data_IF_731211076492
#
_entry.id   IF_731211076492
#
_cell.length_a   1.000
_cell.length_b   1.000
_cell.length_c   1.000
_cell.angle_alpha   90.00
_cell.angle_beta   90.00
_cell.angle_gamma   90.00
#
_symmetry.space_group_name_H-M   'P 1'
#
loop_
_entity.id
_entity.type
_entity.pdbx_description
1 polymer ?
#
# COMPACT_ATOMS: atom_id res chain seq x y z
N UNK A 1 -6.84 -2.48 13.85
CA UNK A 1 -7.35 -3.52 12.26
C UNK A 1 -7.92 -5.15 13.29
N UNK A 2 -8.81 -5.65 13.50
CA UNK A 2 -9.36 -6.66 14.82
C UNK A 2 -8.34 -7.63 13.91
N UNK A 3 -7.56 -8.57 14.66
CA UNK A 3 -8.02 -9.81 14.46
C UNK A 3 -8.34 -10.65 15.46
N UNK A 4 -9.15 -11.77 14.81
CA UNK A 4 -9.57 -12.85 15.11
C UNK A 4 -8.72 -13.83 16.24
N UNK A 5 -8.96 -13.47 17.77
CA UNK A 5 -9.07 -14.55 18.74
C UNK A 5 -8.88 -15.96 18.29
N UNK A 6 -7.33 -16.43 18.43
CA UNK A 6 -6.85 -18.01 18.28
C UNK A 6 -7.07 -18.90 19.76
N UNK A 7 -8.16 -18.80 20.17
CA UNK A 7 -8.68 -19.19 21.88
C UNK A 7 -9.36 -20.74 21.29
N UNK A 8 -9.55 -21.53 19.97
CA UNK A 8 -10.14 -22.22 19.84
C UNK A 8 -9.54 -23.80 19.35
N UNK A 9 -8.32 -23.91 19.23
CA UNK A 9 -7.31 -24.82 19.02
C UNK A 9 -7.11 -26.24 20.32
N UNK A 10 -7.20 -25.97 21.34
CA UNK A 10 -6.45 -26.79 22.39
C UNK A 10 -7.77 -27.80 22.76
N UNK A 11 -8.44 -28.43 21.93
CA UNK A 11 -9.82 -29.54 22.75
C UNK A 11 -10.18 -30.84 21.71
N UNK A 12 -9.19 -31.04 20.50
CA UNK A 12 -9.66 -31.97 20.06
C UNK A 12 -8.54 -32.99 20.08
N UNK A 13 -7.73 -33.34 21.21
CA UNK A 13 -6.74 -34.41 20.85
C UNK A 13 -6.56 -35.72 21.77
N UNK A 14 -7.80 -36.61 21.35
CA UNK A 14 -7.79 -38.10 21.60
C UNK A 14 -8.82 -39.03 20.97
N UNK A 15 -8.36 -40.24 21.15
CA UNK A 15 -8.61 -41.46 20.11
C UNK A 15 -8.91 -41.10 18.60
N UNK A 16 -8.29 -41.76 17.76
CA UNK A 16 -8.52 -43.23 17.14
C UNK A 16 -6.98 -43.56 16.81
N UNK A 17 -6.70 -45.03 16.95
CA UNK A 17 -5.64 -45.78 16.36
C UNK A 17 -6.16 -46.73 15.57
N UNK A 18 -5.93 -47.36 14.59
CA UNK A 18 -5.94 -48.61 13.57
C UNK A 18 -6.64 -48.42 12.82
N UNK A 19 -6.52 -48.56 10.93
CA UNK A 19 -6.64 -48.95 9.95
C UNK A 19 -5.72 -48.55 8.94
N UNK A 20 -5.32 -49.72 8.14
CA UNK A 20 -4.96 -50.16 6.60
C UNK A 20 -4.03 -49.17 5.84
N UNK A 21 -2.94 -49.83 5.61
CA UNK A 21 -2.51 -49.89 4.53
C UNK A 21 -2.86 -50.03 3.36
N UNK A 22 -3.03 -48.75 2.27
CA UNK A 22 -3.38 -48.84 1.05
C UNK A 22 -2.79 -48.06 0.14
N UNK A 23 -1.74 -48.76 -0.64
CA UNK A 23 -0.39 -48.20 -1.52
C UNK A 23 -1.17 -47.05 -1.95
N UNK A 24 -0.65 -46.00 -1.71
CA UNK A 24 -0.39 -44.29 -2.42
C UNK A 24 0.46 -44.45 -3.49
N UNK A 25 -0.13 -44.71 -4.81
CA UNK A 25 0.98 -44.29 -5.81
C UNK A 25 1.36 -42.94 -6.25
N UNK A 26 2.78 -42.33 -6.07
CA UNK A 26 3.11 -40.99 -6.13
C UNK A 26 3.10 -40.52 -7.52
N UNK A 27 1.62 -40.13 -7.78
CA UNK A 27 1.61 -39.24 -9.56
C UNK A 27 2.33 -37.70 -8.92
N UNK A 28 3.82 -37.62 -9.39
CA UNK A 28 4.48 -36.53 -9.47
C UNK A 28 4.26 -35.88 -10.52
N UNK A 29 3.15 -35.53 -10.62
CA UNK A 29 2.94 -34.28 -11.55
C UNK A 29 3.96 -33.05 -11.36
N UNK A 30 4.98 -32.88 -12.38
CA UNK A 30 5.90 -31.94 -12.62
C UNK A 30 5.25 -30.50 -13.16
N UNK A 31 4.44 -29.58 -12.52
CA UNK A 31 3.84 -28.40 -12.60
C UNK A 31 5.09 -27.51 -13.09
N UNK A 32 5.39 -27.62 -14.19
CA UNK A 32 5.94 -26.12 -14.52
C UNK A 32 5.62 -25.15 -14.42
N UNK A 33 5.09 -24.13 -13.35
CA UNK A 33 4.53 -23.03 -13.22
C UNK A 33 5.83 -22.44 -13.64
N UNK A 34 5.95 -21.61 -14.97
CA UNK A 34 6.50 -20.22 -15.05
C UNK A 34 5.69 -19.14 -14.10
N UNK A 35 6.38 -18.67 -13.20
CA UNK A 35 5.89 -17.39 -12.22
C UNK A 35 5.80 -16.47 -13.08
N UNK A 36 4.59 -16.33 -14.30
CA UNK A 36 5.01 -14.57 -14.87
C UNK A 36 4.59 -13.68 -13.35
N UNK A 37 5.60 -12.78 -13.58
CA UNK A 37 5.53 -11.47 -12.42
C UNK A 37 3.71 -11.48 -11.85
N UNK A 38 3.87 -11.72 -10.81
CA UNK A 38 2.75 -11.24 -10.57
C UNK A 38 2.61 -9.97 -9.80
N UNK A 39 1.87 -8.73 -10.37
CA UNK A 39 1.42 -7.80 -10.39
C UNK A 39 1.92 -7.30 -8.72
N UNK A 40 2.80 -6.82 -8.16
CA UNK A 40 2.85 -6.41 -6.99
C UNK A 40 1.31 -5.90 -5.82
N UNK A 41 0.54 -5.52 -7.13
CA UNK A 41 -0.61 -5.10 -6.72
C UNK A 41 -2.15 -5.93 -7.33
N UNK A 42 -3.06 -6.51 -6.87
CA UNK A 42 -3.88 -7.15 -7.58
C UNK A 42 -5.36 -6.36 -7.26
N UNK A 43 -6.15 -6.47 -8.35
CA UNK A 43 -7.39 -5.78 -8.29
C UNK A 43 -8.05 -6.64 -9.10
N UNK A 44 -9.52 -6.64 -8.88
CA UNK A 44 -10.43 -7.73 -9.56
C UNK A 44 -11.91 -6.73 -9.50
N UNK A 45 -12.41 -7.04 -10.37
CA UNK A 45 -13.97 -6.76 -10.57
C UNK A 45 -14.75 -7.48 -9.30
N UNK A 46 -15.55 -7.07 -8.43
CA UNK A 46 -16.71 -7.31 -8.01
C UNK A 46 -17.63 -6.96 -7.93
N UNK A 47 -18.76 -7.95 -8.08
CA UNK A 47 -20.34 -7.56 -7.52
C UNK A 47 -20.37 -6.97 -6.63
N UNK A 48 -21.42 -6.00 -6.32
CA UNK A 48 -21.64 -5.56 -5.37
C UNK A 48 -23.21 -5.17 -5.54
N UNK A 49 -24.19 -5.39 -4.44
CA UNK A 49 -25.61 -5.18 -4.52
C UNK A 49 -26.03 -3.67 -3.34
N UNK A 50 -26.16 -2.40 -3.52
CA UNK A 50 -26.68 -1.40 -2.83
C UNK A 50 -27.87 -1.63 -2.06
N UNK A 51 -27.36 -1.32 -0.45
CA UNK A 51 -28.25 -1.86 0.37
C UNK A 51 -29.35 -0.97 0.56
N UNK A 52 -29.56 0.41 -0.10
CA UNK A 52 -30.30 1.34 -0.39
C UNK A 52 -30.84 1.11 -1.96
N UNK A 53 -32.07 0.37 -2.02
CA UNK A 53 -32.13 0.33 -3.73
C UNK A 53 -31.51 -0.97 -4.64
N UNK A 54 -31.28 -1.81 -3.82
CA UNK A 54 -31.16 -3.01 -4.34
C UNK A 54 -30.31 -3.31 -5.80
N UNK A 55 -30.01 -1.78 -6.09
CA UNK A 55 -29.23 -2.28 -7.68
C UNK A 55 -27.47 -2.89 -7.81
N UNK A 56 -27.77 -3.57 -8.44
CA UNK A 56 -26.12 -4.63 -8.49
C UNK A 56 -24.94 -3.59 -9.53
N UNK A 57 -23.86 -3.66 -9.61
CA UNK A 57 -23.00 -3.03 -9.75
C UNK A 57 -21.13 -3.72 -9.49
N UNK A 58 -21.06 -3.26 -10.50
CA UNK A 58 -19.63 -3.72 -10.26
C UNK A 58 -18.03 -2.55 -9.75
N UNK A 59 -17.64 -2.99 -8.79
CA UNK A 59 -16.47 -2.25 -8.48
C UNK A 59 -14.53 -2.85 -8.46
N UNK A 60 -13.89 -2.25 -8.84
CA UNK A 60 -12.91 -2.39 -8.47
C UNK A 60 -12.44 -2.88 -7.54
N UNK A 61 -12.51 -3.71 -7.02
CA UNK A 61 -11.91 -4.82 -5.05
C UNK A 61 -10.37 -4.89 -5.66
N UNK A 62 -9.93 -4.44 -4.10
CA UNK A 62 -8.09 -4.61 -4.12
C UNK A 62 -7.99 -6.51 -3.34
N UNK A 63 -7.52 -7.04 -4.02
CA UNK A 63 -6.85 -8.46 -3.70
C UNK A 63 -5.99 -8.43 -2.72
N UNK A 64 -5.16 -7.96 -2.88
CA UNK A 64 -3.74 -8.18 -2.54
C UNK A 64 -2.89 -6.33 -2.79
N UNK A 65 -2.22 -6.32 -2.01
CA UNK A 65 -1.53 -4.77 -1.54
C UNK A 65 -0.21 -5.62 -0.88
N UNK A 66 1.30 -4.83 -0.97
CA UNK A 66 1.99 -4.87 -0.34
C UNK A 66 2.72 -3.50 -0.05
N UNK A 67 2.83 -2.82 1.59
CA UNK A 67 3.21 -1.85 2.33
C UNK A 67 5.09 -1.93 2.71
N UNK A 68 5.32 -0.70 2.27
CA UNK A 68 6.92 -1.14 2.83
C UNK A 68 7.40 0.62 4.08
N UNK A 69 5.56 0.95 3.81
CA UNK A 69 6.73 2.04 5.02
C UNK A 69 4.98 2.89 5.24
N UNK A 70 5.07 4.39 5.68
CA UNK A 70 4.28 5.23 5.62
C UNK A 70 4.52 6.55 5.63
N UNK A 71 4.12 7.67 5.16
CA UNK A 71 4.28 9.41 5.42
C UNK A 71 3.50 9.61 6.33
N UNK A 72 4.30 10.46 7.15
CA UNK A 72 3.85 11.63 7.90
C UNK A 72 2.50 11.72 8.52
N UNK A 73 1.52 11.66 7.31
CA UNK A 73 -0.33 11.39 7.43
C UNK A 73 -0.81 10.22 8.09
N UNK A 74 0.65 9.50 8.01
CA UNK A 74 -0.01 7.73 8.25
C UNK A 74 -0.41 7.02 6.70
N UNK A 75 -0.45 7.59 5.47
CA UNK A 75 -0.54 7.18 4.22
C UNK A 75 0.30 6.10 3.86
N UNK A 76 0.07 4.72 3.87
CA UNK A 76 0.98 3.62 3.38
C UNK A 76 1.80 4.00 2.12
N UNK A 77 2.69 3.81 2.05
CA UNK A 77 3.92 3.63 0.57
C UNK A 77 3.82 2.24 0.52
N UNK A 78 3.43 1.63 -0.77
CA UNK A 78 3.19 1.02 -1.19
C UNK A 78 3.04 0.58 -2.92
N UNK A 79 2.40 -0.94 -3.38
CA UNK A 79 2.56 -1.79 -4.52
C UNK A 79 1.37 -0.32 -5.62
N UNK A 80 0.49 -0.50 -4.60
CA UNK A 80 -0.74 0.27 -5.25
C UNK A 80 -1.18 1.50 -4.88
N UNK A 81 -2.52 2.27 -4.72
CA UNK A 81 -3.16 3.52 -4.59
C UNK A 81 -3.41 3.50 -3.25
N UNK A 82 -3.54 4.70 -2.34
CA UNK A 82 -3.70 4.86 -1.37
C UNK A 82 -4.91 6.03 -1.41
N UNK A 83 -5.77 6.04 -0.57
CA UNK A 83 -6.34 5.43 0.09
C UNK A 83 -6.79 4.47 -1.47
N UNK A 84 -7.34 3.18 -0.90
CA UNK A 84 -7.76 2.13 -1.29
C UNK A 84 -9.25 2.49 -2.06
N UNK A 85 -9.89 2.12 -2.80
CA UNK A 85 -11.00 2.83 -3.40
C UNK A 85 -12.32 2.60 -2.69
N UNK A 86 -13.58 2.81 -2.26
CA UNK A 86 -14.53 2.61 -1.82
C UNK A 86 -15.85 1.64 -2.65
N UNK A 87 -16.58 1.26 -2.35
CA UNK A 87 -18.06 0.75 -3.19
C UNK A 87 -18.82 2.02 -3.11
N UNK A 88 -19.23 2.17 -4.07
CA UNK A 88 -20.28 3.60 -4.34
C UNK A 88 -21.65 3.28 -4.95
N UNK A 89 -22.74 3.19 -4.41
CA UNK A 89 -23.93 3.11 -4.79
C UNK A 89 -23.93 3.94 -6.29
N UNK A 90 -24.74 3.67 -7.44
CA UNK A 90 -24.75 4.50 -8.78
C UNK A 90 -25.80 5.38 -8.22
N UNK A 91 -26.77 4.78 -8.20
CA UNK A 91 -27.88 5.67 -8.28
C UNK A 91 -28.12 7.03 -6.55
N UNK A 92 -27.35 6.22 -5.70
CA UNK A 92 -28.50 7.23 -4.54
C UNK A 92 -26.43 7.82 -4.20
N UNK A 93 -25.56 7.15 -4.63
CA UNK A 93 -24.41 8.17 -3.98
C UNK A 93 -24.06 7.19 -2.53
N UNK A 94 -24.57 6.17 -1.83
CA UNK A 94 -23.91 6.14 -0.89
C UNK A 94 -22.74 4.75 -0.94
N UNK A 95 -21.69 5.47 0.02
CA UNK A 95 -20.62 4.97 0.02
C UNK A 95 -20.64 4.19 1.31
N UNK A 96 -20.11 2.75 0.54
CA UNK A 96 -20.39 1.21 1.07
C UNK A 96 -18.76 1.53 2.14
N UNK A 97 -18.73 1.92 3.35
CA UNK A 97 -17.28 1.78 3.53
C UNK A 97 -17.04 0.44 4.83
N UNK A 98 -17.83 0.13 5.21
CA UNK A 98 -18.14 -1.06 5.75
C UNK A 98 -19.87 -1.98 5.50
N UNK A 99 -20.21 -2.66 6.22
CA UNK A 99 -21.82 -3.54 6.15
C UNK A 99 -22.48 -2.67 7.23
N UNK A 100 -23.43 -2.36 7.05
CA UNK A 100 -24.13 -1.53 7.70
C UNK A 100 -25.50 -2.10 8.52
N UNK A 101 -26.08 -2.02 9.41
CA UNK A 101 -27.32 -2.87 10.09
C UNK A 101 -28.60 -2.36 9.35
N UNK A 102 -29.95 -3.06 9.42
CA UNK A 102 -31.26 -2.18 9.41
C UNK A 102 -31.66 -0.93 9.59
N UNK A 103 -30.93 -0.40 10.83
CA UNK A 103 -31.25 0.41 11.43
C UNK A 103 -30.37 1.93 11.40
N UNK A 104 -28.78 1.45 10.87
CA UNK A 104 -28.21 2.35 10.37
C UNK A 104 -28.73 2.59 8.88
N UNK A 105 -28.76 1.86 7.75
CA UNK A 105 -29.42 2.26 6.64
C UNK A 105 -31.03 2.68 6.43
N UNK A 106 -31.82 2.73 7.62
CA UNK A 106 -32.75 3.89 7.95
C UNK A 106 -32.06 5.20 8.37
N UNK A 107 -31.26 5.68 8.75
CA UNK A 107 -30.24 6.62 9.02
C UNK A 107 -29.98 7.27 7.85
N UNK A 108 -28.84 5.98 7.34
CA UNK A 108 -28.25 6.55 6.28
C UNK A 108 -29.30 6.98 4.85
N UNK A 109 -30.46 6.76 4.53
CA UNK A 109 -31.56 6.73 3.98
C UNK A 109 -31.45 8.44 3.96
N UNK A 110 -31.96 9.24 4.69
CA UNK A 110 -31.88 9.97 5.34
C UNK A 110 -30.70 11.31 5.07
N UNK A 111 -30.11 11.14 5.12
CA UNK A 111 -28.46 11.36 5.30
C UNK A 111 -28.49 11.71 3.84
N UNK A 112 -28.29 10.73 2.98
CA UNK A 112 -27.73 10.49 1.55
C UNK A 112 -29.23 11.17 0.34
N UNK A 113 -30.37 11.28 0.79
CA UNK A 113 -31.58 12.17 0.39
C UNK A 113 -30.93 13.30 0.82
N UNK A 114 -30.68 13.70 1.77
CA UNK A 114 -30.05 15.16 2.55
C UNK A 114 -29.80 16.30 1.24
N UNK A 115 -29.95 17.52 1.07
CA UNK A 115 -29.34 18.34 0.51
C UNK A 115 -27.55 18.96 0.55
N UNK A 116 -27.23 18.39 1.77
CA UNK A 116 -26.17 18.77 2.20
C UNK A 116 -25.43 17.71 1.15
N UNK A 117 -25.60 16.11 1.52
CA UNK A 117 -24.65 15.63 1.30
C UNK A 117 -25.04 15.29 -0.64
N UNK A 118 -25.96 15.78 -0.82
CA UNK A 118 -26.06 15.47 -1.98
C UNK A 118 -25.25 16.61 -3.13
N UNK A 119 -25.21 17.77 -2.03
CA UNK A 119 -24.38 18.78 -2.48
C UNK A 119 -22.99 18.52 -3.02
N UNK A 120 -22.32 17.80 -1.52
CA UNK A 120 -20.87 17.06 -1.57
C UNK A 120 -20.74 16.28 -3.12
N UNK A 121 -22.06 15.60 -2.87
CA UNK A 121 -21.63 14.14 -4.24
C UNK A 121 -21.73 14.88 -5.91
N UNK A 122 -22.46 15.77 -5.67
CA UNK A 122 -22.33 16.63 -7.38
C UNK A 122 -21.12 17.28 -7.14
N UNK A 123 -20.88 18.20 -6.40
CA UNK A 123 -19.19 18.87 -6.59
C UNK A 123 -18.19 17.38 -6.34
N UNK A 124 -18.59 16.44 -6.82
CA UNK A 124 -17.44 15.57 -7.15
C UNK A 124 -16.57 15.23 -5.93
N UNK A 125 -16.59 15.58 -4.44
CA UNK A 125 -16.01 15.38 -3.52
C UNK A 125 -15.67 13.84 -3.19
N UNK A 126 -14.23 13.94 -2.64
CA UNK A 126 -13.41 12.28 -2.72
C UNK A 126 -14.73 11.26 -2.24
N UNK A 127 -14.56 10.14 -1.99
CA UNK A 127 -15.57 9.03 -1.88
C UNK A 127 -14.93 8.87 -0.25
N UNK A 128 -13.93 8.47 -0.18
CA UNK A 128 -13.54 8.93 1.93
C UNK A 128 -14.32 9.58 2.35
N UNK A 129 -14.26 11.17 1.72
CA UNK A 129 -14.77 12.01 2.70
C UNK A 129 -16.49 11.93 2.85
N UNK A 130 -17.05 11.60 1.72
CA UNK A 130 -18.89 11.35 1.67
C UNK A 130 -18.74 9.99 2.58
N UNK A 131 -17.79 9.07 2.65
CA UNK A 131 -17.86 7.80 4.03
C UNK A 131 -17.79 8.54 5.22
N UNK A 132 -16.76 9.40 5.17
CA UNK A 132 -16.99 10.41 6.43
C UNK A 132 -17.70 10.91 7.30
N UNK A 133 -18.55 11.98 6.07
CA UNK A 133 -19.83 12.07 6.34
C UNK A 133 -20.96 11.29 7.10
N UNK A 134 -21.32 10.00 6.19
CA UNK A 134 -21.98 9.02 6.59
C UNK A 134 -21.26 8.48 8.14
N UNK A 135 -20.07 8.15 8.40
CA UNK A 135 -19.53 8.24 9.56
C UNK A 135 -19.54 8.66 11.17
N UNK A 136 -19.66 9.90 10.46
CA UNK A 136 -20.04 11.09 11.69
C UNK A 136 -21.57 10.88 12.00
N UNK A 137 -22.37 10.91 11.23
CA UNK A 137 -23.98 11.06 10.92
C UNK A 137 -24.27 9.89 11.79
N UNK A 138 -23.68 8.27 11.86
CA UNK A 138 -23.86 7.02 12.45
C UNK A 138 -22.93 7.08 14.31
N UNK A 139 -22.28 8.21 14.24
CA UNK A 139 -21.77 8.20 15.55
C UNK A 139 -20.41 7.16 15.68
N UNK A 140 -19.78 7.15 14.34
CA UNK A 140 -19.09 5.62 14.16
C UNK A 140 -17.81 6.39 14.55
N UNK A 141 -17.07 5.55 15.27
CA UNK A 141 -15.71 5.96 16.23
C UNK A 141 -14.41 5.78 14.94
N UNK A 142 -14.79 5.09 13.53
CA UNK A 142 -13.77 5.08 12.72
C UNK A 142 -13.88 6.74 11.53
N UNK A 143 -14.94 7.26 11.78
CA UNK A 143 -14.81 8.45 11.38
C UNK A 143 -13.36 9.35 11.29
N UNK A 144 -12.97 9.48 12.25
CA UNK A 144 -11.56 10.61 11.93
C UNK A 144 -10.76 10.05 10.71
N UNK A 145 -10.55 8.51 10.95
CA UNK A 145 -9.95 7.77 9.88
C UNK A 145 -10.11 7.64 8.46
N UNK A 146 -11.87 7.95 8.45
CA UNK A 146 -12.39 8.27 6.71
C UNK A 146 -11.71 9.64 6.37
N UNK A 147 -11.64 10.57 7.33
CA UNK A 147 -11.41 11.56 7.16
C UNK A 147 -9.98 11.90 6.90
N UNK A 148 -9.34 11.58 7.69
CA UNK A 148 -7.73 11.24 7.18
C UNK A 148 -7.23 11.01 5.69
N UNK A 149 -8.03 9.69 5.22
CA UNK A 149 -7.89 9.10 3.98
C UNK A 149 -8.71 10.07 3.11
N UNK A 150 -9.39 10.41 3.34
CA UNK A 150 -9.63 11.53 2.42
C UNK A 150 -8.96 12.97 2.36
N UNK A 151 -7.64 13.39 3.33
CA UNK A 151 -7.30 13.90 3.16
C UNK A 151 -5.86 13.42 1.86
N UNK A 152 -5.64 11.92 2.39
CA UNK A 152 -4.23 11.53 1.26
C UNK A 152 -5.29 11.45 -0.49
N UNK A 153 -6.05 11.28 -0.87
CA UNK A 153 -7.29 10.93 -1.74
C UNK A 153 -7.35 12.92 -2.26
N UNK A 154 -7.40 13.58 -1.71
CA UNK A 154 -7.60 15.00 -2.13
C UNK A 154 -6.02 15.64 -2.69
N UNK A 155 -4.57 14.60 -2.00
CA UNK A 155 -3.36 15.04 -2.13
C UNK A 155 -2.78 14.80 -3.47
N UNK A 156 -3.57 13.23 -3.26
CA UNK A 156 -3.12 12.72 -4.70
C UNK A 156 -3.65 12.92 -6.00
N UNK A 157 -4.64 13.49 -5.85
CA UNK A 157 -5.72 14.02 -7.07
C UNK A 157 -4.68 15.76 -7.18
N UNK A 158 -5.02 16.27 -6.69
CA UNK A 158 -4.12 17.40 -6.76
C UNK A 158 -4.17 17.82 -5.40
N UNK A 159 -2.43 18.53 -5.20
CA UNK A 159 -2.17 18.81 -3.74
C UNK A 159 -2.19 19.97 -3.52
N UNK A 160 -2.49 21.03 -4.31
CA UNK A 160 -2.36 22.45 -4.56
C UNK A 160 -3.99 22.90 -4.29
N UNK A 161 -4.97 21.65 -4.46
CA UNK A 161 -6.37 21.64 -4.12
C UNK A 161 -6.66 22.35 -2.87
N UNK A 162 -7.62 23.61 -2.76
CA UNK A 162 -8.04 24.40 -1.42
C UNK A 162 -8.66 22.82 -0.47
N UNK A 163 -9.62 21.80 -1.33
CA UNK A 163 -9.81 20.98 -0.36
C UNK A 163 -8.80 20.34 0.34
N UNK A 164 -7.60 20.23 0.26
CA UNK A 164 -6.49 19.61 0.64
C UNK A 164 -5.96 20.42 2.43
N UNK A 165 -6.24 21.39 2.53
CA UNK A 165 -6.28 22.46 3.46
C UNK A 165 -7.10 22.57 4.55
N UNK A 166 -8.49 22.04 3.72
CA UNK A 166 -9.94 22.31 4.30
C UNK A 166 -9.56 20.97 5.00
N UNK A 167 -9.65 19.73 4.74
CA UNK A 167 -9.72 18.42 5.04
C UNK A 167 -8.79 18.27 6.20
N UNK A 168 -7.64 19.21 6.23
CA UNK A 168 -6.74 18.74 7.04
C UNK A 168 -7.06 19.60 8.05
N UNK A 169 -7.23 20.67 7.98
CA UNK A 169 -8.09 21.70 8.70
C UNK A 169 -9.25 21.12 10.17
N UNK A 170 -10.35 20.64 9.10
CA UNK A 170 -11.01 19.71 9.62
C UNK A 170 -11.07 18.23 10.29
N UNK A 171 -9.93 17.82 10.16
CA UNK A 171 -9.38 16.87 10.93
C UNK A 171 -8.54 17.01 12.14
N UNK A 172 -7.83 18.03 12.04
CA UNK A 172 -7.33 18.61 13.24
C UNK A 172 -8.10 19.43 13.88
N UNK A 173 -9.17 19.77 13.93
CA UNK A 173 -10.38 20.36 14.93
C UNK A 173 -11.15 18.96 15.01
N UNK A 174 -11.82 17.92 14.36
CA UNK A 174 -12.17 16.71 14.90
C UNK A 174 -11.21 16.12 15.77
N UNK A 175 -10.09 15.92 15.43
CA UNK A 175 -9.64 14.83 16.56
C UNK A 175 -9.34 15.57 18.17
N UNK A 176 -8.85 17.05 17.86
CA UNK A 176 -8.60 17.91 19.26
C UNK A 176 -9.77 17.72 20.12
N UNK A 177 -11.07 17.68 19.20
CA UNK A 177 -12.72 17.09 20.16
C UNK A 177 -12.99 15.82 20.40
N UNK A 178 -11.89 15.05 19.98
CA UNK A 178 -12.29 13.74 21.29
C UNK A 178 -11.61 13.51 22.26
N UNK A 179 -11.90 12.68 22.83
CA UNK A 179 -11.51 11.89 24.36
C UNK A 179 -10.05 11.74 23.79
N UNK A 180 -9.15 11.64 24.93
CA UNK A 180 -7.72 11.89 25.08
C UNK A 180 -7.45 10.79 25.94
N UNK A 181 -6.29 9.81 25.51
CA UNK A 181 -6.17 8.42 26.05
C UNK A 181 -4.72 8.10 25.84
N UNK A 182 -4.00 8.14 27.07
CA UNK A 182 -2.71 8.43 27.08
C UNK A 182 -2.12 6.74 26.54
N UNK A 183 -3.48 5.78 27.05
CA UNK A 183 -2.92 4.23 26.78
C UNK A 183 -3.58 3.82 25.56
N UNK A 184 -4.09 4.57 24.60
CA UNK A 184 -4.73 3.76 23.51
C UNK A 184 -3.89 4.49 22.51
N UNK A 185 -3.57 3.35 21.30
CA UNK A 185 -2.53 3.97 20.51
C UNK A 185 -3.71 4.62 19.29
N UNK A 186 -5.09 4.14 19.23
CA UNK A 186 -5.89 4.85 18.23
C UNK A 186 -5.93 6.51 18.77
N UNK A 187 -5.89 6.86 19.85
CA UNK A 187 -5.78 8.30 20.27
C UNK A 187 -4.72 8.78 20.16
N UNK A 188 -3.37 8.21 20.09
CA UNK A 188 -1.99 8.61 20.58
C UNK A 188 -1.76 8.89 18.55
N UNK A 189 -2.35 7.88 17.75
CA UNK A 189 -2.18 8.09 16.22
C UNK A 189 -2.84 8.83 15.59
N UNK A 190 -4.22 9.43 16.17
CA UNK A 190 -4.67 10.10 15.71
C UNK A 190 -4.15 11.63 15.84
N UNK A 191 -3.66 11.85 17.21
CA UNK A 191 -3.57 13.15 17.62
C UNK A 191 -1.89 13.64 16.83
N UNK A 192 -1.31 12.35 16.94
CA UNK A 192 0.55 12.46 16.24
C UNK A 192 -0.15 13.07 14.94
N UNK A 193 -0.95 12.76 14.08
CA UNK A 193 -1.30 12.79 12.48
C UNK A 193 -1.98 14.19 12.71
N UNK A 194 -2.81 14.47 13.54
CA UNK A 194 -3.30 15.81 13.53
C UNK A 194 -2.14 17.06 13.29
N UNK A 195 -1.28 16.63 14.48
CA UNK A 195 -0.17 17.34 14.62
C UNK A 195 0.54 17.43 13.27
N UNK A 196 0.69 16.64 12.51
CA UNK A 196 1.36 16.66 11.36
C UNK A 196 0.18 17.20 10.01
N UNK A 197 -0.70 17.53 9.93
CA UNK A 197 -2.19 17.74 9.36
C UNK A 197 -1.77 19.50 9.42
N UNK A 198 -1.99 19.99 10.80
CA UNK A 198 -0.94 21.29 11.11
C UNK A 198 -0.02 21.81 10.86
N UNK A 199 0.91 21.26 10.57
CA UNK A 199 2.31 21.42 10.61
C UNK A 199 2.29 21.57 8.80
N UNK A 200 1.52 20.37 7.81
CA UNK A 200 1.59 21.08 6.37
C UNK A 200 0.09 22.38 6.29
N UNK A 201 -0.85 22.43 6.57
CA UNK A 201 -1.12 23.48 6.41
C UNK A 201 -0.89 25.27 6.85
N UNK A 202 0.80 24.65 7.62
CA UNK A 202 1.32 25.83 8.03
C UNK A 202 1.17 26.63 9.61
N UNK A 203 0.15 25.59 10.43
CA UNK A 203 -0.25 26.11 11.56
C UNK A 203 0.90 25.41 12.56
N UNK A 204 2.31 25.79 12.64
CA UNK A 204 3.05 25.53 13.40
C UNK A 204 3.30 25.53 15.08
N UNK A 205 2.76 26.52 15.54
CA UNK A 205 2.65 26.87 16.80
C UNK A 205 1.75 26.05 17.30
N UNK A 206 0.54 25.77 16.80
CA UNK A 206 -0.60 24.72 17.17
C UNK A 206 0.15 23.45 16.79
N UNK A 207 0.45 22.74 15.61
CA UNK A 207 1.33 21.41 15.64
C UNK A 207 2.30 21.00 16.83
N UNK A 208 3.23 21.89 17.23
CA UNK A 208 4.14 21.51 18.17
C UNK A 208 3.72 22.03 19.49
N UNK A 209 2.50 22.74 19.74
CA UNK A 209 1.69 22.44 21.02
C UNK A 209 1.21 21.14 21.03
N UNK A 210 0.59 20.73 20.20
CA UNK A 210 -0.57 19.79 20.09
C UNK A 210 0.64 18.30 20.22
N UNK A 211 1.35 18.01 19.40
CA UNK A 211 3.01 17.20 19.58
C UNK A 211 3.49 17.02 20.53
N UNK A 212 3.84 18.03 21.50
CA UNK A 212 4.26 18.05 22.86
C UNK A 212 3.21 17.80 23.88
N UNK A 213 2.25 17.81 23.41
CA UNK A 213 0.75 17.26 24.74
C UNK A 213 0.40 15.60 24.45
N UNK A 214 0.87 15.38 23.64
CA UNK A 214 1.02 13.97 23.38
C UNK A 214 1.61 13.25 24.17
N UNK A 215 1.25 12.68 25.30
CA UNK A 215 1.75 11.62 26.72
C UNK A 215 1.43 10.43 26.03
N UNK A 216 2.49 9.64 26.04
CA UNK A 216 2.47 7.76 25.75
C UNK A 216 2.40 6.76 27.34
N UNK A 217 1.44 6.39 27.67
CA UNK A 217 1.78 6.22 28.89
C UNK A 217 2.82 4.33 28.37
N UNK A 218 2.93 4.02 30.04
CA UNK A 218 3.81 3.00 30.05
C UNK A 218 3.07 1.44 29.21
N UNK A 219 1.81 1.73 29.64
CA UNK A 219 0.76 1.05 29.66
C UNK A 219 0.17 0.94 28.29
N UNK A 220 0.66 1.79 27.40
CA UNK A 220 -0.07 2.02 26.35
C UNK A 220 -0.09 0.84 25.41
N UNK A 221 -1.46 0.58 25.15
CA UNK A 221 -1.34 -1.05 24.23
C UNK A 221 -0.94 -1.93 25.09
N UNK A 222 -1.33 -2.25 26.39
CA UNK A 222 -1.42 -3.42 27.33
C UNK A 222 -2.23 -4.04 26.44
N UNK A 223 -1.67 -5.88 26.33
CA UNK A 223 -2.61 -6.84 25.58
C UNK A 223 -2.11 -7.00 24.38
N UNK A 224 -1.29 -6.29 23.60
CA UNK A 224 -1.00 -6.57 22.30
C UNK A 224 0.66 -6.76 21.88
N UNK A 225 0.61 -7.32 21.51
CA UNK A 225 1.87 -8.24 20.93
C UNK A 225 3.37 -7.62 20.50
N UNK A 226 2.68 -6.44 20.31
CA UNK A 226 3.81 -5.56 19.49
C UNK A 226 3.79 -4.14 20.47
N UNK A 227 3.56 -3.84 21.60
CA UNK A 227 2.72 -2.68 22.25
C UNK A 227 4.14 -2.34 22.64
N UNK A 228 5.13 -2.82 22.79
CA UNK A 228 6.82 -2.00 23.26
C UNK A 228 7.15 -1.44 22.22
N UNK A 229 7.04 -1.96 21.18
CA UNK A 229 7.67 -1.76 19.92
C UNK A 229 6.36 -0.21 19.33
N UNK A 230 5.48 -0.62 19.36
CA UNK A 230 4.67 0.72 19.02
C UNK A 230 4.66 1.75 19.86
N UNK A 231 4.88 1.78 21.03
CA UNK A 231 5.59 3.00 21.73
C UNK A 231 7.29 3.54 21.59
N UNK A 232 7.68 2.61 21.27
CA UNK A 232 9.30 3.31 20.57
C UNK A 232 8.85 3.73 19.42
N UNK A 233 7.85 3.68 18.54
CA UNK A 233 7.70 4.05 17.23
C UNK A 233 7.20 5.18 16.96
N UNK A 234 6.41 4.92 18.31
CA UNK A 234 5.08 6.65 18.02
C UNK A 234 6.29 7.68 19.12
N UNK A 235 7.13 7.23 19.82
CA UNK A 235 7.81 8.15 20.61
C UNK A 235 8.68 8.87 19.79
N UNK A 236 9.45 8.32 18.74
CA UNK A 236 10.66 8.31 17.14
C UNK A 236 9.96 9.09 16.69
N UNK A 237 8.66 9.10 16.35
CA UNK A 237 7.80 10.04 15.39
C UNK A 237 7.71 11.26 16.01
N UNK A 238 7.06 11.17 16.92
CA UNK A 238 7.22 13.01 18.01
C UNK A 238 8.24 13.50 17.71
N UNK A 239 9.16 12.72 18.39
CA UNK A 239 10.80 13.15 17.90
C UNK A 239 10.98 13.87 16.68
N UNK A 240 10.78 13.23 15.84
CA UNK A 240 11.59 13.34 14.68
C UNK A 240 10.30 14.38 13.63
N UNK A 241 9.20 14.31 14.21
CA UNK A 241 8.30 15.99 13.75
C UNK A 241 8.39 17.06 13.88
N UNK A 242 9.41 16.86 14.97
CA UNK A 242 9.72 18.37 16.19
C UNK A 242 10.80 19.21 14.96
N UNK A 243 11.62 18.39 14.26
CA UNK A 243 12.46 18.96 13.22
C UNK A 243 11.80 19.94 12.24
N UNK A 244 10.44 19.20 11.63
CA UNK A 244 9.71 19.95 10.28
C UNK A 244 8.62 21.34 10.78
N UNK A 245 8.93 20.67 11.88
CA UNK A 245 7.92 21.60 12.87
C UNK A 245 8.69 23.14 13.15
N UNK A 246 9.50 22.83 13.62
CA UNK A 246 10.74 23.81 14.13
C UNK A 246 11.10 25.11 12.84
N UNK A 247 11.63 24.14 11.40
CA UNK A 247 11.79 24.87 9.90
C UNK A 247 10.48 25.17 9.30
N UNK A 248 9.40 25.21 9.75
CA UNK A 248 8.33 25.54 8.94
C UNK A 248 8.05 24.77 7.71
N UNK A 249 8.69 23.57 7.79
CA UNK A 249 8.07 22.73 6.59
C UNK A 249 7.12 22.08 6.57
N UNK A 250 6.31 22.55 4.86
CA UNK A 250 5.23 22.34 4.83
C UNK A 250 5.09 21.06 3.88
N UNK A 251 5.96 20.21 3.60
CA UNK A 251 6.02 19.41 2.82
C UNK A 251 5.69 17.85 3.16
N UNK A 252 4.71 17.42 2.08
CA UNK A 252 4.14 16.32 2.54
C UNK A 252 4.90 15.27 3.15
N UNK A 253 6.27 14.87 2.51
CA UNK A 253 7.35 14.05 3.26
C UNK A 253 8.44 14.90 3.18
N UNK A 254 8.86 14.99 4.87
CA UNK A 254 10.03 15.73 4.94
C UNK A 254 11.67 14.84 4.78
N UNK A 255 12.24 15.20 4.23
CA UNK A 255 13.54 14.76 3.91
C UNK A 255 13.92 13.51 4.84
N UNK A 256 13.74 14.40 6.03
CA UNK A 256 14.45 13.82 7.58
C UNK A 256 13.72 13.02 8.29
N UNK A 257 12.69 12.51 7.34
CA UNK A 257 11.11 11.65 8.18
C UNK A 257 11.22 10.58 6.94
N UNK A 258 12.09 10.45 6.05
CA UNK A 258 12.11 9.48 5.38
C UNK A 258 12.96 8.45 5.49
N UNK A 259 12.80 7.27 4.92
CA UNK A 259 13.73 6.29 5.03
C UNK A 259 15.11 6.63 4.27
N UNK A 260 16.20 6.14 4.59
CA UNK A 260 17.28 6.57 4.06
C UNK A 260 17.62 6.33 2.33
N UNK A 261 16.97 5.25 1.92
CA UNK A 261 16.61 4.70 0.82
C UNK A 261 16.00 6.15 0.02
N UNK A 262 14.30 6.45 0.54
CA UNK A 262 13.85 7.09 0.35
C UNK A 262 14.10 8.77 -0.06
N UNK A 263 15.04 9.08 1.35
CA UNK A 263 15.78 10.64 1.01
C UNK A 263 16.70 10.43 0.09
N UNK A 264 17.47 9.48 -0.65
CA UNK A 264 18.47 9.00 -1.53
C UNK A 264 18.12 9.19 -2.76
N UNK A 265 16.95 8.57 -2.87
CA UNK A 265 16.09 8.89 -4.20
C UNK A 265 15.31 10.30 -4.38
N UNK A 266 14.75 11.12 -3.53
CA UNK A 266 14.50 12.64 -3.07
C UNK A 266 16.20 12.99 -3.61
N UNK A 267 17.18 13.12 -2.81
CA UNK A 267 18.24 13.21 -3.41
C UNK A 267 18.63 13.14 -4.95
N UNK A 268 18.41 12.68 -5.60
CA UNK A 268 18.71 12.36 -6.87
C UNK A 268 17.80 12.40 -7.96
N UNK A 269 16.64 13.11 -7.28
CA UNK A 269 14.62 13.55 -8.19
C UNK A 269 15.57 14.29 -9.68
N UNK A 270 16.44 15.35 -9.56
CA UNK A 270 16.87 15.94 -10.94
C UNK A 270 17.78 14.99 -11.66
N UNK A 271 18.62 13.72 -11.48
CA UNK A 271 19.59 13.19 -11.72
C UNK A 271 18.47 11.81 -12.70
N UNK A 272 17.55 11.77 -12.05
CA UNK A 272 16.68 10.30 -12.11
C UNK A 272 15.69 10.98 -13.51
N UNK A 273 15.23 12.39 -13.34
CA UNK A 273 14.63 12.93 -14.34
C UNK A 273 14.81 12.85 -15.46
N UNK A 274 16.35 13.03 -15.57
CA UNK A 274 16.71 12.81 -16.97
C UNK A 274 16.87 11.46 -18.00
N UNK A 275 16.90 10.46 -16.83
CA UNK A 275 16.04 8.98 -17.69
C UNK A 275 14.99 8.39 -17.50
N UNK A 276 14.07 9.19 -17.55
CA UNK A 276 12.59 8.99 -17.31
C UNK A 276 12.05 7.83 -16.69
N UNK A 277 13.12 8.22 -15.58
CA UNK A 277 12.51 7.31 -14.07
C UNK A 277 11.45 8.76 -13.69
N UNK A 278 10.47 8.51 -12.44
CA UNK A 278 9.39 9.06 -12.12
C UNK A 278 10.00 10.12 -10.81
N UNK A 279 10.61 10.84 -11.45
CA UNK A 279 11.27 11.78 -10.17
C UNK A 279 10.62 12.87 -9.62
N UNK A 280 10.17 13.61 -8.77
CA UNK A 280 9.96 15.04 -8.40
C UNK A 280 10.54 16.16 -9.46
N UNK A 281 9.77 16.89 -9.83
CA UNK A 281 10.54 18.11 -10.39
C UNK A 281 9.96 19.00 -9.78
N UNK A 282 9.92 18.68 -8.19
CA UNK A 282 10.29 19.69 -7.67
C UNK A 282 11.89 20.18 -7.06
N UNK A 283 12.10 21.10 -7.21
CA UNK A 283 13.80 21.38 -6.81
C UNK A 283 13.88 21.41 -5.21
N UNK A 284 14.88 20.49 -4.90
CA UNK A 284 15.26 20.96 -3.63
C UNK A 284 15.58 21.94 -2.77
N UNK A 285 14.82 22.27 -1.63
CA UNK A 285 15.10 23.43 -0.05
C UNK A 285 16.32 23.22 -0.13
N UNK A 286 16.42 24.16 0.68
CA UNK A 286 18.32 24.70 0.98
C UNK A 286 18.31 23.41 2.19
N UNK A 287 17.22 23.18 2.87
CA UNK A 287 17.67 22.21 3.90
C UNK A 287 18.18 20.86 3.56
N UNK A 288 17.23 20.65 2.10
CA UNK A 288 17.21 19.16 1.50
C UNK A 288 18.53 19.19 0.88
N UNK A 289 19.16 19.97 0.42
CA UNK A 289 20.51 19.89 -0.02
C UNK A 289 21.68 19.79 1.17
N UNK A 290 21.10 20.50 2.16
CA UNK A 290 22.48 20.19 3.55
C UNK A 290 22.26 18.83 3.64
N UNK A 291 21.04 18.43 3.55
CA UNK A 291 20.62 16.86 4.32
C UNK A 291 21.60 15.99 3.10
N UNK A 292 21.06 16.13 1.98
CA UNK A 292 21.89 15.65 0.71
C UNK A 292 23.37 15.09 0.90
N UNK A 293 23.77 16.34 1.40
CA UNK A 293 24.91 16.55 1.08
C UNK A 293 25.96 15.85 2.80
N UNK A 294 25.16 15.27 3.41
CA UNK A 294 25.47 14.91 5.00
C UNK A 294 26.36 13.37 4.68
N UNK A 295 27.10 12.90 5.44
CA UNK A 295 27.74 11.26 5.69
C UNK A 295 26.41 10.23 6.19
N UNK A 296 25.10 10.55 6.66
CA UNK A 296 24.24 9.88 6.64
C UNK A 296 23.85 9.29 5.21
N UNK A 297 23.58 10.54 4.49
CA UNK A 297 22.74 9.81 3.09
C UNK A 297 24.05 9.04 2.09
N UNK A 298 25.15 9.19 2.54
CA UNK A 298 26.52 8.98 0.59
C UNK A 298 26.18 7.60 0.53
N UNK A 299 26.38 6.74 1.23
CA UNK A 299 26.38 5.38 1.13
C UNK A 299 24.64 5.03 0.60
N UNK A 300 23.35 5.39 1.20
CA UNK A 300 22.35 5.21 0.51
C UNK A 300 22.46 5.88 -0.98
N UNK A 301 22.91 6.97 -1.34
CA UNK A 301 23.21 7.86 -2.88
C UNK A 301 23.67 7.20 -3.75
N UNK A 302 24.94 6.41 -3.14
CA UNK A 302 25.93 5.74 -4.05
C UNK A 302 25.44 4.32 -3.91
N UNK A 303 24.98 3.78 -3.34
CA UNK A 303 23.94 2.57 -3.29
C UNK A 303 22.74 2.50 -4.59
N UNK A 304 21.89 3.77 -4.43
CA UNK A 304 21.20 4.04 -5.56
C UNK A 304 21.54 4.66 -7.02
N UNK A 305 22.59 5.06 -7.05
CA UNK A 305 23.39 5.66 -8.54
C UNK A 305 24.20 3.99 -9.19
N UNK A 306 24.48 3.08 -7.93
CA UNK A 306 24.99 1.91 -8.97
C UNK A 306 23.65 0.80 -9.18
N UNK A 307 21.93 0.93 -8.29
CA UNK A 307 21.18 0.11 -9.30
C UNK A 307 20.62 1.23 -10.14
N UNK A 308 20.81 2.47 -10.34
CA UNK A 308 20.47 2.68 -11.24
C UNK A 308 21.38 1.79 -12.80
N UNK A 309 22.61 2.20 -12.44
CA UNK A 309 23.88 2.16 -13.77
C UNK A 309 23.36 0.90 -13.71
N UNK A 310 23.31 0.21 -12.75
CA UNK A 310 23.01 -1.61 -13.78
C UNK A 310 21.90 -1.87 -14.51
N UNK A 311 20.80 -1.57 -13.66
CA UNK A 311 19.19 -1.22 -14.71
C UNK A 311 19.67 -0.86 -15.68
N UNK A 312 20.76 0.36 -16.47
CA UNK A 312 20.86 0.79 -17.39
C UNK A 312 21.71 0.00 -18.50
N UNK A 313 22.53 -0.75 -17.84
CA UNK A 313 23.02 -1.64 -18.45
C UNK A 313 22.30 -3.31 -18.80
N UNK A 314 21.56 -3.83 -17.75
CA UNK A 314 20.77 -5.05 -18.35
C UNK A 314 19.66 -4.09 -19.24
N UNK A 315 19.31 -3.62 -19.07
CA UNK A 315 18.26 -2.82 -20.81
C UNK A 315 18.78 -2.91 -21.93
N UNK A 316 20.26 -1.74 -21.77
CA UNK A 316 21.49 -2.33 -23.25
C UNK A 316 21.79 -3.36 -23.47
N UNK A 317 22.15 -4.39 -22.50
CA UNK A 317 22.25 -5.66 -23.19
C UNK A 317 21.09 -6.95 -23.56
N UNK A 318 19.81 -5.94 -23.03
CA UNK A 318 18.28 -6.74 -23.54
C UNK A 318 18.22 -6.09 -24.92
N UNK A 319 18.29 -4.36 -25.44
CA UNK A 319 18.42 -4.98 -26.12
C UNK A 319 19.10 -4.71 -27.85
N UNK A 320 20.50 -5.22 -26.97
CA UNK A 320 21.35 -5.33 -28.21
C UNK A 320 21.45 -7.16 -28.15
N UNK A 321 20.62 -7.91 -27.76
CA UNK A 321 20.13 -9.47 -28.45
C UNK A 321 18.90 -9.43 -28.79
N UNK A 322 17.89 -8.16 -28.64
CA UNK A 322 16.64 -8.09 -29.26
C UNK A 322 16.82 -6.88 -31.03
N UNK A 323 17.91 -5.95 -30.58
CA UNK A 323 18.48 -5.14 -31.63
C UNK A 323 18.79 -5.77 -32.76
N UNK A 324 19.21 -6.81 -32.84
CA UNK A 324 19.98 -7.43 -34.15
C UNK A 324 18.69 -8.03 -34.78
N UNK A 325 17.22 -8.55 -34.54
CA UNK A 325 16.13 -8.87 -35.04
C UNK A 325 15.19 -8.01 -35.59
N UNK A 326 14.92 -6.96 -35.39
CA UNK A 326 14.15 -5.27 -35.70
C UNK A 326 14.80 -4.48 -36.41
N UNK A 327 14.63 -4.69 -37.59
CA UNK A 327 14.29 -3.54 -38.29
C UNK A 327 13.02 -2.91 -38.86
N UNK A 328 12.33 -1.62 -38.56
CA UNK A 328 10.83 -1.54 -38.86
C UNK A 328 10.80 -0.79 -40.16
N UNK A 329 11.06 -1.60 -41.31
CA UNK A 329 11.11 -1.27 -42.73
C UNK A 329 9.02 -2.01 -43.27
N UNK A 330 9.33 -2.68 -43.09
CA UNK A 330 8.24 -3.76 -44.09
C UNK A 330 7.80 -4.67 -42.70
N UNK A 331 6.14 -3.72 -43.11
CA UNK A 331 5.07 -4.67 -42.36
C UNK A 331 4.90 -6.30 -42.61
N UNK A 332 4.98 -6.67 -43.22
CA UNK A 332 5.85 -8.37 -43.48
C UNK A 332 6.51 -8.95 -42.55
N UNK A 333 7.38 -7.81 -41.63
CA UNK A 333 8.31 -8.73 -40.44
C UNK A 333 8.19 -8.38 -39.08
N UNK A 334 6.61 -8.17 -39.20
CA UNK A 334 6.08 -8.69 -38.05
C UNK A 334 5.28 -9.86 -37.50
N UNK A 335 5.17 -10.62 -38.28
CA UNK A 335 4.59 -12.36 -38.94
C UNK A 335 5.91 -12.96 -38.52
N UNK A 336 6.51 -12.41 -39.51
CA UNK A 336 7.71 -13.23 -39.27
C UNK A 336 8.60 -12.93 -37.67
N UNK A 337 8.40 -11.96 -37.56
CA UNK A 337 8.51 -11.73 -35.40
C UNK A 337 8.54 -12.50 -34.82
N UNK A 338 6.87 -12.63 -34.82
CA UNK A 338 5.97 -13.12 -34.20
C UNK A 338 6.22 -14.67 -34.28
N UNK A 339 6.52 -15.26 -35.37
CA UNK A 339 7.03 -16.73 -35.71
C UNK A 339 8.03 -16.95 -35.14
N UNK A 340 9.48 -15.83 -35.17
CA UNK A 340 10.81 -16.35 -34.81
C UNK A 340 10.54 -16.27 -33.29
N UNK A 341 9.64 -15.65 -32.82
CA UNK A 341 9.50 -15.57 -30.85
C UNK A 341 8.90 -16.77 -30.60
N UNK A 342 7.65 -17.39 -31.54
CA UNK A 342 7.11 -18.40 -30.72
C UNK A 342 8.17 -19.42 -31.52
N UNK A 343 8.93 -19.36 -31.97
CA UNK A 343 10.00 -20.51 -32.34
C UNK A 343 10.92 -20.50 -31.19
N UNK A 344 11.46 -19.68 -30.90
CA UNK A 344 12.70 -19.78 -30.08
C UNK A 344 11.90 -20.01 -28.66
N UNK A 345 10.35 -19.37 -28.69
CA UNK A 345 9.81 -20.14 -27.07
C UNK A 345 9.35 -21.76 -27.22
N UNK A 346 9.28 -21.88 -28.46
CA UNK A 346 9.36 -23.71 -28.49
C UNK A 346 9.88 -24.72 -28.13
N UNK A 347 11.36 -23.68 -28.83
CA UNK A 347 12.73 -24.45 -28.61
C UNK A 347 13.53 -24.36 -26.94
N UNK A 348 13.10 -23.46 -26.45
CA UNK A 348 13.14 -23.17 -24.90
C UNK A 348 12.52 -23.75 -24.10
N UNK A 349 11.45 -24.12 -24.61
CA UNK A 349 10.42 -25.28 -24.13
C UNK A 349 10.68 -26.66 -24.07
N UNK A 350 11.13 -27.18 -25.44
CA UNK A 350 11.96 -28.12 -25.48
C UNK A 350 13.02 -28.64 -24.60
N UNK A 351 14.20 -27.66 -24.74
CA UNK A 351 14.92 -28.05 -23.71
C UNK A 351 14.84 -28.28 -22.41
N UNK A 352 13.60 -27.40 -21.80
CA UNK A 352 13.51 -27.23 -20.36
C UNK A 352 12.37 -28.49 -20.19
N UNK A 353 12.03 -29.32 -21.04
CA UNK A 353 11.51 -30.39 -21.48
C UNK A 353 12.51 -31.72 -21.25
N UNK A 354 12.85 -31.82 -21.83
CA UNK A 354 14.39 -32.76 -21.84
C UNK A 354 15.41 -32.58 -20.62
N UNK A 355 15.75 -31.58 -20.24
CA UNK A 355 15.94 -31.53 -18.70
C UNK A 355 15.23 -32.17 -17.81
N UNK A 356 13.73 -31.86 -17.37
CA UNK A 356 13.08 -32.48 -16.72
C UNK A 356 12.88 -34.07 -16.88
N UNK A 357 13.08 -34.28 -18.36
CA UNK A 357 12.94 -35.69 -18.40
C UNK A 357 14.54 -36.51 -17.69
N UNK A 358 15.44 -35.89 -18.01
CA UNK A 358 17.05 -36.17 -17.82
C UNK A 358 16.32 -36.82 -16.77
N UNK A 359 15.85 -35.17 -15.56
CA UNK A 359 16.25 -35.43 -14.07
C UNK A 359 15.60 -36.53 -13.49
N UNK A 360 14.06 -36.72 -14.43
CA UNK A 360 13.28 -38.21 -13.90
C UNK A 360 13.72 -39.16 -14.07
N UNK A 361 14.51 -39.67 -15.14
CA UNK A 361 15.49 -40.94 -15.47
C UNK A 361 16.10 -41.05 -14.49
N UNK A 362 17.19 -40.13 -13.81
CA UNK A 362 18.21 -40.10 -12.97
C UNK A 362 17.33 -40.11 -11.23
N UNK A 363 16.69 -39.85 -11.34
CA UNK A 363 15.71 -40.34 -9.85
C UNK A 363 15.00 -41.73 -10.28
N UNK A 364 14.68 -42.44 -10.80
CA UNK A 364 13.49 -43.75 -11.53
C UNK A 364 14.76 -44.40 -11.35
N UNK A 365 16.38 -44.45 -11.61
CA UNK A 365 17.27 -45.18 -11.51
C UNK A 365 18.23 -45.27 -10.45
N UNK A 366 18.29 -44.18 -9.28
CA UNK A 366 18.55 -44.40 -8.03
C UNK A 366 17.53 -45.07 -7.14
N UNK A 367 16.29 -44.72 -7.65
CA UNK A 367 15.22 -46.02 -6.86
C UNK A 367 15.14 -47.40 -7.03
N UNK A 368 15.66 -47.92 -8.45
CA UNK A 368 16.03 -48.72 -8.64
C UNK A 368 17.21 -49.38 -7.86
N UNK A 369 18.22 -48.88 -8.11
CA UNK A 369 19.46 -49.22 -7.17
C UNK A 369 18.98 -49.50 -6.14
N UNK A 370 18.48 -48.62 -5.17
CA UNK A 370 17.76 -48.54 -4.47
C UNK A 370 17.28 -49.33 -3.46
N UNK A 371 16.35 -50.28 -4.56
CA UNK A 371 15.29 -51.30 -4.44
C UNK A 371 16.20 -52.74 -3.96
N UNK A 372 17.13 -52.51 -5.36
CA UNK A 372 17.94 -54.01 -5.53
C UNK A 372 19.22 -54.30 -4.39
N UNK A 373 19.40 -52.67 -3.84
CA UNK A 373 20.70 -53.03 -2.40
C UNK A 373 19.69 -53.23 -0.87
N UNK A 374 18.55 -53.97 -1.21
CA UNK A 374 17.73 -54.49 -0.24
C UNK A 374 17.32 -55.35 -0.61
#
# INVERSE_FOLDING_TARGET
MKLISADRKRRLASKARRLGWVAMVPIAGAIGLLAAPAPSSMYFPEQRTCPIGGEKFEFMGLMSISTWGALPDGMPIGSGYFPTDLPQCPRNGLVMYRDFNADELKKLKVVIESREYRKLRDKGSPKHYLAFQLAKALGDEDAPWLLLSATWQAKNENPKDARVNAYNEEFASLVQALPISATSFNSIALRARAANALREIGHFSEADNLRRSIVIAPDAGSGESDADENRKGWAEFLVLLAGPIARQDRSRSPIDMMSERSAAFRCLSEELATTGMQGSSEPLSPFERDYCASPKLTDAIAEVRRNIRQSSEDVKEYDGVVGNAYNPGTTNDLEAAEKAMNAAMNEARAEEVARVEAAARNVMEAADRAAKAQ
#
